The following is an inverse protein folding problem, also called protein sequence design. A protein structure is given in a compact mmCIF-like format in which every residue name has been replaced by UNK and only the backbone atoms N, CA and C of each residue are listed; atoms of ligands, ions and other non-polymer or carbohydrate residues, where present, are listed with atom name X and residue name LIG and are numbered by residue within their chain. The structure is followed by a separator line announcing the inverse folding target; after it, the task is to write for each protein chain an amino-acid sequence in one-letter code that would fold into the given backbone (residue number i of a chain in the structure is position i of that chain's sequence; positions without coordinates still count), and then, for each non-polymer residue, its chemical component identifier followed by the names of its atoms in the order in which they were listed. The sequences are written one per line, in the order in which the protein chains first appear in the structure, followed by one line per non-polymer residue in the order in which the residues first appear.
data_IF_591159261747
#
_entry.id   IF_591159261747
#
_cell.length_a   1.000
_cell.length_b   1.000
_cell.length_c   1.000
_cell.angle_alpha   90.00
_cell.angle_beta   90.00
_cell.angle_gamma   90.00
#
_symmetry.space_group_name_H-M   'P 1'
#
loop_
_entity.id
_entity.type
_entity.pdbx_description
1 polymer ?
#
# COMPACT_ATOMS: atom_id res chain seq x y z
N UNK A 1 8.61 3.35 18.71
CA UNK A 1 7.72 4.10 17.86
C UNK A 1 7.92 5.34 17.37
N UNK A 2 8.35 5.56 16.53
CA UNK A 2 8.28 7.00 16.06
C UNK A 2 6.82 7.44 15.25
N UNK A 3 5.58 8.10 16.24
CA UNK A 3 4.56 8.67 15.45
C UNK A 3 4.69 9.76 15.38
N UNK A 4 5.38 10.65 15.46
CA UNK A 4 4.87 12.30 15.26
C UNK A 4 5.33 12.92 14.21
N UNK A 5 5.66 12.52 13.32
CA UNK A 5 6.60 13.06 11.60
C UNK A 5 5.17 13.02 10.73
N UNK A 6 4.20 12.01 11.11
CA UNK A 6 2.81 11.98 9.89
C UNK A 6 1.96 13.31 10.91
N UNK A 7 1.72 13.74 11.70
CA UNK A 7 0.94 14.73 12.60
C UNK A 7 0.75 15.67 11.50
N UNK A 8 2.06 16.47 10.92
CA UNK A 8 1.54 17.68 10.59
C UNK A 8 1.22 17.80 8.74
N UNK A 9 0.87 16.48 8.16
CA UNK A 9 0.41 16.17 6.76
C UNK A 9 -0.81 15.71 7.36
N UNK A 10 -1.27 14.83 8.22
CA UNK A 10 -2.48 14.94 8.62
C UNK A 10 -3.60 15.74 9.24
N UNK A 11 -3.08 16.96 9.81
CA UNK A 11 -3.49 18.04 9.98
C UNK A 11 -4.21 18.89 8.91
N UNK A 12 -2.67 18.91 7.85
CA UNK A 12 -3.00 19.69 6.49
C UNK A 12 -4.09 19.08 5.41
N UNK A 13 -4.26 17.84 5.33
CA UNK A 13 -5.13 17.19 5.18
C UNK A 13 -6.67 17.35 5.56
N UNK A 14 -6.76 17.10 6.52
CA UNK A 14 -8.08 17.48 7.86
C UNK A 14 -8.29 18.85 6.80
N UNK A 15 -7.61 19.99 6.64
CA UNK A 15 -8.05 21.53 6.81
C UNK A 15 -8.37 21.11 5.00
N UNK A 16 -7.90 20.70 4.22
CA UNK A 16 -8.62 20.43 2.86
C UNK A 16 -9.59 19.80 2.75
N UNK A 17 -9.77 18.26 3.03
CA UNK A 17 -10.95 17.48 3.51
C UNK A 17 -12.16 18.29 3.98
N UNK A 18 -12.02 19.51 4.91
CA UNK A 18 -12.98 20.13 5.23
C UNK A 18 -13.51 21.35 4.29
N UNK A 19 -12.47 22.09 3.55
CA UNK A 19 -13.15 22.96 2.80
C UNK A 19 -13.32 21.97 1.34
N UNK A 20 -13.21 21.05 1.18
CA UNK A 20 -13.40 19.62 -0.07
C UNK A 20 -15.09 19.38 0.11
N UNK A 21 -15.34 19.08 1.55
CA UNK A 21 -16.81 18.58 2.04
C UNK A 21 -17.61 19.63 1.77
N UNK A 22 -17.25 21.38 2.68
CA UNK A 22 -18.11 22.34 2.22
C UNK A 22 -18.60 22.67 1.29
N UNK A 23 -17.51 22.53 0.19
CA UNK A 23 -17.61 23.02 -1.36
C UNK A 23 -18.59 21.81 -2.18
N UNK A 24 -19.05 20.91 -1.06
CA UNK A 24 -19.42 19.90 -1.90
C UNK A 24 -18.62 18.99 -2.96
N UNK A 25 -17.87 19.21 -3.10
CA UNK A 25 -16.32 18.36 -4.09
C UNK A 25 -16.13 16.84 -3.30
N UNK A 26 -16.19 16.35 -2.00
CA UNK A 26 -15.97 15.45 -1.36
C UNK A 26 -17.23 15.44 -0.25
N UNK A 27 -17.13 13.70 0.56
CA UNK A 27 -17.81 12.95 1.45
C UNK A 27 -17.54 13.67 2.94
N UNK A 28 -17.78 13.74 3.78
CA UNK A 28 -17.75 13.30 4.85
C UNK A 28 -17.60 11.69 5.67
N UNK A 29 -16.21 10.53 5.17
CA UNK A 29 -16.59 9.24 5.28
C UNK A 29 -14.76 9.13 4.81
N UNK A 30 -14.46 8.12 5.69
CA UNK A 30 -13.09 7.21 5.62
C UNK A 30 -12.88 6.91 4.32
N UNK A 31 -13.58 6.44 3.35
CA UNK A 31 -13.70 5.89 1.91
C UNK A 31 -13.38 7.31 1.26
N UNK A 32 -14.42 8.25 1.16
CA UNK A 32 -14.44 9.59 0.54
C UNK A 32 -12.86 10.02 0.76
N UNK A 33 -12.54 10.68 1.98
CA UNK A 33 -11.14 11.14 2.02
C UNK A 33 -10.47 10.22 1.80
N UNK A 34 -10.14 9.06 1.99
CA UNK A 34 -9.15 7.91 0.90
C UNK A 34 -9.42 8.23 -0.20
N UNK A 35 -10.53 8.59 -0.97
CA UNK A 35 -9.96 9.40 -2.47
C UNK A 35 -9.75 10.02 -2.77
N UNK A 36 -10.28 11.46 -2.19
CA UNK A 36 -9.75 12.53 -2.30
C UNK A 36 -7.94 12.30 -1.50
N UNK A 37 -7.72 12.30 -0.73
CA UNK A 37 -6.41 12.13 -0.02
C UNK A 37 -5.46 11.44 -1.41
N UNK A 38 -5.78 10.42 -2.04
CA UNK A 38 -4.58 9.57 -3.18
C UNK A 38 -4.45 10.45 -3.93
N UNK A 39 -5.72 11.44 -4.71
CA UNK A 39 -5.61 12.14 -5.81
C UNK A 39 -5.01 13.45 -5.48
N UNK A 40 -5.25 13.48 -4.34
CA UNK A 40 -3.47 15.11 -4.11
C UNK A 40 -2.06 14.46 -3.90
N UNK A 41 -1.97 13.63 -2.92
CA UNK A 41 -0.58 13.15 -3.03
C UNK A 41 -0.44 13.07 -4.29
N UNK A 42 -0.99 11.84 -5.39
CA UNK A 42 -1.05 12.11 -6.75
C UNK A 42 -0.01 13.12 -7.56
N UNK A 43 -0.82 14.09 -7.48
CA UNK A 43 -0.27 15.36 -7.85
C UNK A 43 0.63 16.07 -7.83
N UNK A 44 1.55 15.32 -6.21
CA UNK A 44 2.54 15.91 -5.88
C UNK A 44 4.00 14.85 -6.01
N UNK A 45 3.66 13.80 -6.28
CA UNK A 45 4.22 12.51 -6.11
C UNK A 45 5.36 12.09 -7.89
N UNK A 46 6.35 11.49 -7.66
CA UNK A 46 7.19 11.14 -9.44
C UNK A 46 5.95 10.28 -9.63
N UNK A 47 5.89 10.34 -11.30
CA UNK A 47 5.53 9.13 -12.11
C UNK A 47 5.89 8.27 -12.18
N UNK A 48 5.36 7.14 -12.26
CA UNK A 48 5.50 5.60 -12.41
C UNK A 48 7.09 5.51 -13.23
N UNK A 49 7.14 5.81 -14.15
CA UNK A 49 8.50 5.58 -14.66
C UNK A 49 10.04 6.21 -14.28
N UNK A 50 9.42 7.56 -13.61
CA UNK A 50 10.55 8.44 -13.21
C UNK A 50 10.73 7.58 -11.36
N UNK A 51 9.97 6.90 -10.76
CA UNK A 51 9.72 6.11 -9.48
C UNK A 51 10.93 4.68 -9.62
N UNK A 52 10.41 4.20 -11.04
CA UNK A 52 11.12 3.19 -11.04
C UNK A 52 12.63 2.82 -11.68
N UNK A 53 12.73 4.65 -12.42
CA UNK A 53 14.07 5.14 -13.03
C UNK A 53 14.73 4.79 -11.83
N UNK A 54 14.35 6.34 -10.95
CA UNK A 54 15.25 6.06 -9.29
C UNK A 54 15.67 4.64 -9.03
N UNK A 55 14.91 3.74 -8.61
CA UNK A 55 14.61 3.18 -7.69
C UNK A 55 15.85 1.95 -8.85
N UNK A 56 16.17 1.61 -10.00
CA UNK A 56 16.79 0.79 -10.56
C UNK A 56 18.72 1.37 -10.24
N UNK A 57 18.47 3.03 -9.86
CA UNK A 57 19.36 3.72 -10.01
C UNK A 57 20.14 3.50 -8.86
N UNK A 58 18.97 3.66 -7.68
CA UNK A 58 19.69 3.12 -6.43
C UNK A 58 20.30 1.74 -6.35
N UNK A 59 19.47 0.92 -6.89
CA UNK A 59 19.80 -0.47 -6.66
C UNK A 59 21.45 -0.78 -7.71
N UNK A 60 21.59 0.24 -8.15
CA UNK A 60 23.08 -0.14 -8.93
C UNK A 60 24.10 -0.21 -7.79
N UNK A 61 23.94 0.79 -6.57
CA UNK A 61 24.55 0.92 -5.27
C UNK A 61 24.73 0.12 -4.67
N UNK A 62 22.78 -0.21 -4.05
CA UNK A 62 22.50 -1.62 -3.31
C UNK A 62 21.21 -1.89 -3.44
N UNK A 63 20.76 -3.00 -3.40
CA UNK A 63 19.48 -3.35 -3.32
C UNK A 63 18.38 -2.50 -1.84
N UNK A 64 19.62 -2.48 -0.86
CA UNK A 64 18.75 -1.72 0.22
C UNK A 64 18.36 -0.25 0.02
N UNK A 65 19.04 0.26 -0.64
CA UNK A 65 19.24 1.73 -0.66
C UNK A 65 18.01 1.72 -1.88
N UNK A 66 17.68 0.93 -2.86
CA UNK A 66 16.80 1.01 -3.64
C UNK A 66 15.92 0.86 -2.69
N UNK A 67 15.29 -0.44 -2.42
CA UNK A 67 14.27 -0.45 -0.97
C UNK A 67 13.83 0.56 -0.05
N UNK A 68 14.88 1.35 0.81
CA UNK A 68 14.40 2.41 1.56
C UNK A 68 14.37 3.61 0.52
N UNK A 69 14.68 3.96 -0.24
CA UNK A 69 13.49 4.71 -1.37
C UNK A 69 12.51 4.56 -1.97
N UNK A 70 12.21 3.40 -1.43
CA UNK A 70 10.80 2.97 -2.48
C UNK A 70 9.94 2.84 -0.86
N UNK A 71 10.29 2.58 -0.10
CA UNK A 71 9.79 2.57 1.43
C UNK A 71 9.25 4.03 1.94
N UNK A 72 10.44 4.78 1.95
CA UNK A 72 10.42 6.30 2.14
C UNK A 72 9.17 6.91 1.15
N UNK A 73 9.51 7.20 0.12
CA UNK A 73 8.31 7.02 -1.17
C UNK A 73 7.29 6.95 -0.93
N UNK A 74 6.44 5.57 -0.41
CA UNK A 74 5.58 4.70 -0.52
C UNK A 74 4.81 5.38 1.10
N UNK A 75 5.98 5.91 2.28
CA UNK A 75 5.44 6.80 3.26
C UNK A 75 5.02 8.18 3.10
N UNK A 76 6.10 8.86 1.84
CA UNK A 76 5.88 10.31 2.41
C UNK A 76 4.95 10.89 1.40
N UNK A 77 4.22 9.60 0.10
CA UNK A 77 3.36 9.29 -0.51
C UNK A 77 1.98 9.64 0.26
N UNK A 78 1.76 9.96 1.57
CA UNK A 78 0.58 8.76 2.33
C UNK A 78 -0.13 7.20 1.45
N UNK A 79 0.68 6.63 0.58
CA UNK A 79 0.39 5.19 0.51
C UNK A 79 0.63 4.30 1.93
N UNK A 80 1.93 4.36 2.47
CA UNK A 80 1.82 4.13 3.77
C UNK A 80 1.24 5.00 4.81
N UNK A 81 0.25 4.91 5.52
CA UNK A 81 -0.69 6.23 6.29
C UNK A 81 0.20 5.60 7.61
N UNK A 82 0.94 6.67 7.75
CA UNK A 82 1.74 6.50 9.30
C UNK A 82 1.26 6.65 10.11
N UNK A 83 0.50 7.58 10.21
CA UNK A 83 -0.68 8.04 11.08
C UNK A 83 -1.65 7.20 11.42
N UNK A 84 -2.06 6.17 10.66
CA UNK A 84 -3.16 5.34 11.06
C UNK A 84 -2.19 4.13 11.70
N UNK A 85 -1.23 3.69 11.12
CA UNK A 85 -0.37 2.28 11.24
C UNK A 85 0.16 2.64 12.81
N UNK A 86 0.51 4.17 13.14
CA UNK A 86 1.13 4.39 14.74
C UNK A 86 0.29 3.60 15.53
N UNK A 87 -1.44 4.24 15.36
CA UNK A 87 -2.09 3.45 16.19
C UNK A 87 -2.51 2.08 16.41
N UNK A 88 -1.92 0.90 15.65
CA UNK A 88 -2.11 -0.43 15.43
C UNK A 88 -1.56 -0.65 16.96
N UNK A 89 -2.09 -2.13 17.72
CA UNK A 89 -1.90 -2.26 18.77
C UNK A 89 -0.73 -3.55 18.67
N UNK A 90 0.20 -3.58 18.86
CA UNK A 90 1.60 -4.78 19.11
C UNK A 90 1.82 -4.82 20.58
N UNK A 91 2.05 -6.83 20.93
CA UNK A 91 2.11 -6.85 21.57
C UNK A 91 2.68 -8.71 21.77
N UNK A 92 3.42 -8.99 22.84
CA UNK A 92 4.20 -10.47 22.64
C UNK A 92 3.46 -11.49 23.85
N UNK A 93 2.85 -12.58 23.51
CA UNK A 93 2.43 -13.47 24.55
C UNK A 93 3.15 -14.61 24.23
N UNK A 94 3.39 -15.20 25.89
CA UNK A 94 4.17 -16.19 26.01
C UNK A 94 2.79 -17.63 25.59
N UNK A 95 3.41 -18.28 25.23
CA UNK A 95 2.67 -20.10 25.02
C UNK A 95 3.14 -21.02 25.01
N UNK A 96 2.65 -22.60 25.13
CA UNK A 96 3.75 -22.98 25.72
C UNK A 96 4.58 -23.68 24.11
N UNK A 97 4.51 -23.00 23.12
CA UNK A 97 4.57 -23.37 21.71
C UNK A 97 5.61 -22.22 21.60
N UNK A 98 6.54 -21.25 22.26
CA UNK A 98 6.56 -20.03 22.05
C UNK A 98 6.54 -18.64 22.32
N UNK A 99 6.44 -17.68 22.12
CA UNK A 99 6.22 -16.21 22.62
C UNK A 99 5.39 -16.20 20.70
N UNK A 100 4.34 -15.71 20.76
CA UNK A 100 3.28 -15.04 20.35
C UNK A 100 3.62 -13.66 19.48
N UNK A 101 3.72 -12.98 18.54
CA UNK A 101 3.30 -11.59 18.11
C UNK A 101 1.91 -12.01 18.06
N UNK A 102 0.88 -10.88 18.38
CA UNK A 102 -0.09 -10.52 18.82
C UNK A 102 0.00 -8.80 17.98
N UNK A 103 -1.81 -8.76 17.18
CA UNK A 103 -1.09 -7.24 16.37
C UNK A 103 -3.26 -7.30 16.17
N UNK A 104 -3.23 -6.09 16.78
CA UNK A 104 -4.72 -5.37 16.07
C UNK A 104 -4.76 -4.42 15.33
N UNK A 105 -4.73 -4.69 13.90
CA UNK A 105 -4.53 -3.87 12.54
C UNK A 105 -5.60 -2.84 12.51
N UNK A 106 -5.40 -1.43 13.07
CA UNK A 106 -6.46 -0.19 13.35
C UNK A 106 -6.22 0.98 12.55
N UNK A 107 -5.05 0.38 11.77
CA UNK A 107 -4.86 1.23 10.37
C UNK A 107 -5.65 0.82 8.95
N UNK A 108 -6.14 -0.23 9.32
CA UNK A 108 -6.97 -1.11 7.98
C UNK A 108 -8.53 -0.20 8.31
N UNK A 109 -9.75 0.09 7.20
CA UNK A 109 -10.53 1.23 7.31
C UNK A 109 -11.73 -0.24 7.48
N UNK A 110 -12.02 0.03 9.07
CA UNK A 110 -13.60 -0.58 8.75
C UNK A 110 -14.55 -0.36 7.82
N UNK A 111 -15.57 -1.76 7.74
CA UNK A 111 -16.08 -1.09 6.85
C UNK A 111 -17.33 -0.39 7.14
N UNK A 112 -16.72 0.95 6.77
CA UNK A 112 -18.04 1.75 6.54
C UNK A 112 -19.70 1.82 6.38
N UNK A 113 -20.33 2.04 7.18
CA UNK A 113 -22.04 1.60 6.77
C UNK A 113 -22.09 2.14 5.40
N UNK A 114 -21.86 3.89 5.32
CA UNK A 114 -22.24 4.52 4.07
C UNK A 114 -21.77 4.05 3.21
N UNK A 115 -20.18 3.81 2.71
CA UNK A 115 -19.84 2.99 2.04
C UNK A 115 -20.37 1.80 1.29
N UNK A 116 -20.51 0.89 2.33
CA UNK A 116 -21.70 -0.47 2.38
C UNK A 116 -22.69 -0.22 1.66
N UNK A 117 -23.63 1.14 2.31
CA UNK A 117 -24.90 0.86 1.38
C UNK A 117 -24.58 1.42 -0.22
N UNK A 118 -23.94 2.48 -0.10
CA UNK A 118 -23.60 3.41 -1.72
C UNK A 118 -22.88 1.87 -2.68
N UNK A 119 -22.25 1.19 -2.24
CA UNK A 119 -21.26 -0.11 -2.59
C UNK A 119 -22.94 -1.38 -3.51
N UNK A 120 -23.93 -1.43 -2.34
CA UNK A 120 -24.85 -2.04 -2.94
C UNK A 120 -25.72 -1.62 -4.06
N UNK A 121 -25.49 -0.23 -4.25
CA UNK A 121 -26.65 -0.04 -5.47
C UNK A 121 -25.27 0.31 -6.87
N UNK A 122 -24.29 0.19 -6.60
CA UNK A 122 -22.74 0.25 -7.73
C UNK A 122 -23.02 -0.83 -9.01
N UNK A 123 -23.09 -1.00 -10.12
CA UNK A 123 -22.86 -2.13 -10.60
C UNK A 123 -21.37 -2.29 -10.69
N UNK A 124 -21.54 -3.86 -10.51
CA UNK A 124 -19.77 -4.24 -10.04
C UNK A 124 -19.11 -3.97 -11.85
N UNK A 125 -18.22 -3.56 -11.55
CA UNK A 125 -17.21 -3.35 -12.59
C UNK A 125 -15.96 -4.61 -13.06
N UNK A 126 -15.68 -5.40 -12.33
CA UNK A 126 -14.78 -6.52 -12.37
C UNK A 126 -13.78 -6.00 -12.24
N UNK A 127 -13.23 -4.44 -12.44
CA UNK A 127 -11.82 -3.74 -12.49
C UNK A 127 -11.74 -2.83 -11.90
N UNK A 128 -10.67 -2.91 -11.01
CA UNK A 128 -9.15 -3.98 -11.10
C UNK A 128 -9.98 -5.39 -10.31
N UNK A 129 -9.41 -6.50 -11.14
CA UNK A 129 -9.92 -7.79 -10.55
C UNK A 129 -9.70 -8.20 -9.12
N UNK A 130 -8.66 -8.04 -8.58
CA UNK A 130 -8.69 -7.92 -6.87
C UNK A 130 -7.44 -7.23 -6.58
N UNK A 131 -7.66 -6.93 -5.53
CA UNK A 131 -6.60 -5.68 -4.77
C UNK A 131 -5.07 -5.82 -5.23
N UNK A 132 -4.49 -6.96 -5.32
CA UNK A 132 -3.17 -7.13 -5.81
C UNK A 132 -2.66 -7.24 -7.41
N UNK A 133 -3.68 -6.93 -8.30
CA UNK A 133 -3.13 -6.57 -9.25
C UNK A 133 -2.76 -5.72 -9.90
N UNK A 134 -1.66 -5.42 -10.79
CA UNK A 134 -0.73 -4.13 -11.47
C UNK A 134 -2.08 -3.11 -11.83
N UNK A 135 -3.26 -3.64 -12.54
CA UNK A 135 -4.34 -2.60 -12.85
C UNK A 135 -4.73 -1.62 -11.35
N UNK A 136 -4.13 -1.77 -10.04
CA UNK A 136 -4.51 -0.83 -8.98
C UNK A 136 -3.14 0.09 -9.34
N UNK A 137 -1.85 0.44 -9.98
CA UNK A 137 -1.30 1.14 -9.84
C UNK A 137 -1.55 2.37 -10.75
N UNK A 138 -1.91 3.10 -9.69
CA UNK A 138 -2.49 4.55 -10.35
C UNK A 138 -4.09 4.73 -10.67
N UNK A 139 -4.73 3.51 -10.00
CA UNK A 139 -6.21 3.56 -10.04
C UNK A 139 -6.87 4.09 -9.01
N UNK A 140 -7.87 5.09 -9.84
CA UNK A 140 -8.30 6.01 -8.89
C UNK A 140 -9.26 5.72 -8.31
N UNK A 141 -9.69 4.71 -7.93
CA UNK A 141 -10.51 4.44 -6.62
C UNK A 141 -12.09 4.48 -6.69
N UNK A 142 -12.90 3.41 -6.20
CA UNK A 142 -14.36 3.87 -6.17
C UNK A 142 -15.21 3.13 -4.66
N UNK A 143 -16.14 3.54 -4.45
CA UNK A 143 -16.77 3.33 -2.88
C UNK A 143 -16.13 1.67 -2.31
N UNK A 144 -16.54 1.17 -3.82
CA UNK A 144 -16.05 -0.49 -3.06
C UNK A 144 -14.47 -1.28 -3.76
N UNK A 145 -14.19 -0.63 -3.96
CA UNK A 145 -12.61 -0.68 -4.36
C UNK A 145 -11.63 0.52 -3.62
N UNK A 146 -10.40 0.56 -2.65
CA UNK A 146 -9.68 1.48 -2.57
C UNK A 146 -8.91 2.03 -3.50
N UNK A 147 -8.76 3.64 -3.24
CA UNK A 147 -7.83 4.63 -4.53
C UNK A 147 -6.54 3.98 -4.22
N UNK A 148 -5.86 4.06 -5.38
CA UNK A 148 -4.31 3.70 -5.54
C UNK A 148 -3.81 4.96 -6.46
N UNK A 149 -4.02 5.71 -6.58
CA UNK A 149 -3.54 6.95 -7.01
C UNK A 149 -1.84 7.29 -6.90
N UNK A 150 -2.06 7.29 -5.19
CA UNK A 150 -0.71 7.17 -4.99
C UNK A 150 -0.43 5.97 -4.79
N UNK A 151 0.07 5.48 -5.24
CA UNK A 151 0.41 3.94 -4.90
C UNK A 151 1.21 3.76 -6.73
N UNK A 152 2.48 3.33 -5.98
CA UNK A 152 3.61 2.41 -6.97
C UNK A 152 4.05 1.21 -7.34
N UNK A 153 4.02 0.51 -8.09
CA UNK A 153 4.85 -0.80 -8.05
C UNK A 153 6.15 -0.83 -9.11
N UNK A 154 6.88 -1.56 -8.29
CA UNK A 154 8.28 -1.85 -9.05
C UNK A 154 8.14 -3.20 -9.78
N UNK A 155 8.06 -2.87 -11.11
CA UNK A 155 8.30 -3.91 -12.13
C UNK A 155 9.50 -5.07 -11.78
N UNK A 156 9.47 -6.45 -11.30
CA UNK A 156 10.96 -7.17 -10.84
C UNK A 156 10.88 -8.44 -11.68
N UNK A 157 12.01 -8.91 -12.35
CA UNK A 157 11.93 -10.36 -12.99
C UNK A 157 12.28 -10.98 -11.60
N UNK A 158 11.57 -12.56 -11.93
CA UNK A 158 11.84 -13.26 -10.48
C UNK A 158 11.74 -14.84 -11.52
N UNK A 159 13.28 -15.60 -11.02
CA UNK A 159 13.20 -17.07 -12.14
C UNK A 159 12.04 -16.46 -13.44
N UNK A 160 12.75 -15.44 -14.70
CA UNK A 160 12.25 -15.46 -15.96
C UNK A 160 11.09 -14.95 -16.11
N UNK A 161 10.52 -14.51 -14.94
CA UNK A 161 8.89 -14.33 -14.81
C UNK A 161 8.84 -12.92 -14.05
N UNK A 162 8.03 -11.98 -14.76
CA UNK A 162 7.52 -10.93 -14.62
C UNK A 162 6.77 -10.81 -13.54
N UNK A 163 7.05 -9.67 -12.30
CA UNK A 163 6.48 -9.71 -10.86
C UNK A 163 6.53 -8.38 -11.06
N UNK A 164 5.21 -8.02 -9.18
CA UNK A 164 5.56 -6.27 -9.28
C UNK A 164 5.76 -7.08 -7.92
N UNK A 165 6.69 -5.92 -7.13
CA UNK A 165 7.34 -5.63 -5.51
C UNK A 165 6.48 -4.29 -5.45
N UNK A 166 5.87 -4.30 -4.38
CA UNK A 166 5.18 -2.96 -3.80
C UNK A 166 5.22 -3.36 -2.28
N UNK A 167 4.82 -2.14 -1.41
CA UNK A 167 4.90 -1.93 0.26
C UNK A 167 3.66 -2.63 0.19
N UNK A 168 2.92 -2.65 1.49
CA UNK A 168 1.64 -2.63 2.08
C UNK A 168 1.54 -1.83 2.48
N UNK A 169 0.28 -1.22 2.18
CA UNK A 169 -0.59 -0.18 2.95
C UNK A 169 -0.83 -0.22 4.48
N UNK A 170 -0.74 -1.80 4.70
CA UNK A 170 -1.39 -2.24 6.11
C UNK A 170 0.09 -2.85 6.72
N UNK A 171 0.78 -2.09 7.20
CA UNK A 171 2.16 -2.60 7.78
C UNK A 171 1.85 -3.69 9.16
N UNK A 172 2.09 -4.91 8.88
CA UNK A 172 2.63 -6.28 10.28
C UNK A 172 3.99 -5.49 10.85
N UNK A 173 4.98 -5.08 9.70
CA UNK A 173 6.28 -5.32 10.24
C UNK A 173 6.55 -4.33 9.56
N UNK A 174 7.83 -3.42 9.74
CA UNK A 174 8.62 -2.40 8.99
C UNK A 174 8.85 -2.81 7.77
N UNK A 175 8.68 -2.27 6.77
CA UNK A 175 9.15 -2.62 5.50
C UNK A 175 8.43 -4.17 4.98
N UNK A 176 6.86 -4.08 5.55
CA UNK A 176 5.97 -5.41 4.97
C UNK A 176 5.68 -5.00 3.33
N UNK A 177 7.10 -5.79 2.42
CA UNK A 177 6.37 -5.29 1.30
C UNK A 177 5.34 -6.73 0.72
N UNK A 178 5.30 -6.80 -0.82
CA UNK A 178 4.53 -7.50 -1.12
C UNK A 178 4.79 -7.94 -2.90
N UNK A 179 5.24 -9.33 -3.27
CA UNK A 179 6.08 -9.52 -4.15
C UNK A 179 4.96 -10.19 -4.91
N UNK A 180 3.85 -10.19 -6.15
CA UNK A 180 3.16 -10.84 -6.55
C UNK A 180 3.50 -10.66 -8.33
N UNK A 181 2.46 -11.97 -8.98
CA UNK A 181 2.73 -12.12 -10.30
C UNK A 181 2.17 -11.20 -11.20
N UNK A 182 2.80 -10.48 -11.82
CA UNK A 182 2.02 -9.68 -13.28
C UNK A 182 0.67 -9.75 -13.92
N UNK A 183 0.39 -11.47 -13.80
CA UNK A 183 -0.25 -11.99 -14.52
C UNK A 183 -1.67 -12.25 -13.09
N UNK A 184 -2.59 -11.87 -13.34
CA UNK A 184 -3.75 -12.56 -12.17
C UNK A 184 -4.26 -13.91 -12.30
N UNK A 185 -3.46 -14.64 -11.29
CA UNK A 185 -3.44 -16.19 -11.14
C UNK A 185 -4.52 -15.94 -9.66
N UNK A 186 -4.64 -17.09 -9.24
CA UNK A 186 -5.16 -18.12 -8.16
C UNK A 186 -3.68 -18.28 -7.18
N UNK A 187 -3.42 -17.56 -5.85
CA UNK A 187 -2.90 -17.71 -4.98
C UNK A 187 -2.56 -18.59 -4.57
N UNK A 188 -1.51 -19.58 -4.94
CA UNK A 188 -1.38 -21.16 -4.72
C UNK A 188 0.60 -21.21 -4.59
N UNK A 189 0.55 -21.72 -3.91
CA UNK A 189 2.06 -22.12 -3.13
C UNK A 189 2.27 -23.65 -4.28
N UNK A 190 2.70 -23.63 -4.93
CA UNK A 190 3.48 -24.98 -5.66
C UNK A 190 5.29 -24.38 -5.06
N UNK A 191 5.93 -25.86 -5.74
CA UNK A 191 7.18 -25.56 -6.08
C UNK A 191 7.65 -24.94 -7.04
N UNK A 192 7.08 -24.40 -8.04
CA UNK A 192 7.77 -23.00 -9.21
C UNK A 192 7.69 -22.11 -8.05
N UNK A 193 6.31 -21.27 -7.51
CA UNK A 193 6.13 -20.28 -6.82
C UNK A 193 6.88 -19.94 -5.60
N UNK A 194 7.79 -21.22 -5.10
CA UNK A 194 8.43 -21.31 -4.11
C UNK A 194 9.53 -21.15 -4.17
N UNK A 195 10.28 -21.63 -4.79
CA UNK A 195 11.46 -21.33 -6.07
C UNK A 195 11.55 -19.79 -6.00
N UNK A 196 10.64 -19.21 -6.14
CA UNK A 196 10.86 -17.43 -7.13
C UNK A 196 10.75 -16.79 -5.32
N UNK A 197 10.89 -17.47 -4.41
CA UNK A 197 11.31 -17.01 -2.93
C UNK A 197 12.41 -17.03 -2.80
N UNK A 198 13.22 -17.54 -2.90
CA UNK A 198 14.73 -17.71 -3.00
C UNK A 198 15.26 -16.89 -4.20
N UNK A 199 14.97 -16.44 -5.11
CA UNK A 199 15.13 -15.89 -6.15
C UNK A 199 15.21 -14.55 -5.46
N UNK A 200 13.89 -14.04 -5.17
CA UNK A 200 13.47 -12.69 -4.32
C UNK A 200 14.79 -12.41 -3.21
N UNK A 201 15.07 -13.48 -2.08
CA UNK A 201 15.75 -13.01 -1.45
C UNK A 201 17.28 -12.82 -2.45
N UNK A 202 17.78 -13.52 -3.26
CA UNK A 202 18.84 -13.63 -3.83
C UNK A 202 19.44 -11.90 -4.63
N UNK A 203 18.24 -11.63 -4.51
CA UNK A 203 18.28 -10.04 -5.50
C UNK A 203 17.95 -9.04 -4.21
N UNK A 204 17.55 -9.69 -3.33
CA UNK A 204 17.09 -8.57 -1.69
C UNK A 204 17.56 -8.86 -0.57
N UNK A 205 18.69 -9.71 -0.17
CA UNK A 205 19.55 -10.02 0.99
C UNK A 205 19.13 -9.63 2.10
N UNK A 206 18.82 -8.91 2.32
CA UNK A 206 18.40 -7.90 3.39
C UNK A 206 16.71 -8.17 4.11
N UNK A 207 15.90 -9.15 3.26
CA UNK A 207 14.41 -9.06 3.58
C UNK A 207 14.43 -10.80 3.97
#
# INVERSE_FOLDING_TARGET
QEAPTAAPLEEILDVLLADACSRGLTQDSVVYRDLFDTKLMNALMPRPSQVREAFWNEYKESPEKATEYFYKLSQDSNYIRRYRVCKDMKWMTATEYGDLDITINLSKPEKDPKAIAAARTQKQSGYPKCLLCIQNEGYAGRVNHPARQNHRIIPITINQSQWGFQYSPYVYYNEHCIVFCGEHSPMKIDRSTFVKLFDFVGQFPHY
#
